data_IF_957925013486
#
_entry.id   IF_957925013486
#
_cell.length_a   1.000
_cell.length_b   1.000
_cell.length_c   1.000
_cell.angle_alpha   90.00
_cell.angle_beta   90.00
_cell.angle_gamma   90.00
#
_symmetry.space_group_name_H-M   'P 1'
#
loop_
_entity.id
_entity.type
_entity.pdbx_description
1 polymer ?
#
# COMPACT_ATOMS: atom_id res chain seq x y z
N UNK A 1 9.34 8.21 -26.20
CA UNK A 1 9.08 8.12 -24.64
C UNK A 1 8.77 7.00 -24.15
N UNK A 2 9.62 6.64 -23.40
CA UNK A 2 9.05 5.38 -22.13
C UNK A 2 8.08 4.79 -21.78
N UNK A 3 7.28 4.08 -22.11
CA UNK A 3 5.94 3.67 -21.58
C UNK A 3 5.89 3.39 -19.89
N UNK A 4 5.67 3.99 -19.35
CA UNK A 4 5.61 3.64 -17.31
C UNK A 4 4.71 3.83 -16.92
N UNK A 5 4.45 3.36 -15.55
CA UNK A 5 3.42 3.61 -14.92
C UNK A 5 4.07 3.77 -13.31
N UNK A 6 3.25 4.16 -12.38
CA UNK A 6 3.67 4.69 -11.48
C UNK A 6 2.99 3.11 -10.14
N UNK A 7 3.82 2.70 -9.75
CA UNK A 7 3.48 1.58 -8.51
C UNK A 7 3.74 1.69 -7.11
N UNK A 8 3.08 1.79 -6.62
CA UNK A 8 2.69 1.78 -5.27
C UNK A 8 2.97 0.24 -4.42
N UNK A 9 3.51 0.10 -3.46
CA UNK A 9 3.87 -0.58 -2.65
C UNK A 9 3.47 -0.53 -1.01
N UNK A 10 2.40 -0.82 -0.49
CA UNK A 10 1.80 -0.19 0.58
C UNK A 10 2.53 -0.99 2.07
N UNK A 11 3.57 -1.89 1.50
CA UNK A 11 4.26 -2.47 2.61
C UNK A 11 5.64 -1.97 3.16
N UNK A 12 6.15 -1.39 2.10
CA UNK A 12 7.18 -0.43 2.04
C UNK A 12 7.07 1.20 1.99
N UNK A 13 5.69 1.17 1.24
CA UNK A 13 5.27 2.65 1.30
C UNK A 13 5.96 3.23 0.26
N UNK A 14 6.51 2.37 -0.97
CA UNK A 14 7.28 3.03 -1.75
C UNK A 14 6.61 3.21 -2.87
N UNK A 15 6.32 4.31 -3.38
CA UNK A 15 6.05 4.67 -4.67
C UNK A 15 7.31 5.56 -5.66
N UNK A 16 6.53 4.83 -7.31
CA UNK A 16 8.07 4.59 -8.08
C UNK A 16 7.25 4.48 -9.37
N UNK A 17 7.90 5.33 -10.29
CA UNK A 17 8.09 4.38 -11.63
C UNK A 17 8.34 3.44 -11.95
N UNK A 18 7.67 2.64 -12.76
CA UNK A 18 8.14 1.09 -13.48
C UNK A 18 7.73 1.39 -15.05
N UNK A 19 8.82 0.51 -16.00
CA UNK A 19 8.40 0.47 -17.17
C UNK A 19 7.41 -0.36 -17.29
N UNK A 20 6.29 -0.33 -18.03
CA UNK A 20 5.44 -1.29 -18.82
C UNK A 20 5.54 -1.60 -19.92
N UNK A 21 5.89 -2.79 -19.76
CA UNK A 21 6.42 -3.69 -20.96
C UNK A 21 5.52 -3.24 -22.33
N UNK A 22 4.19 -4.00 -22.26
CA UNK A 22 3.08 -3.79 -23.46
C UNK A 22 1.99 -2.93 -22.48
N UNK A 23 1.46 -1.35 -23.39
CA UNK A 23 0.92 -0.89 -23.46
C UNK A 23 -0.68 -1.37 -23.92
N UNK A 24 -0.80 -2.57 -24.41
CA UNK A 24 -2.18 -3.36 -25.25
C UNK A 24 -2.21 -4.65 -24.25
N UNK A 25 -1.29 -4.98 -23.37
CA UNK A 25 -1.86 -6.07 -22.35
C UNK A 25 -1.39 -5.68 -20.96
N UNK A 26 -2.97 -6.39 -20.80
CA UNK A 26 -3.51 -6.51 -19.30
C UNK A 26 -2.37 -7.10 -18.66
N UNK A 27 -2.25 -8.31 -19.14
CA UNK A 27 -0.52 -9.73 -18.49
C UNK A 27 0.14 -8.41 -17.95
N UNK A 28 0.33 -7.50 -18.73
CA UNK A 28 1.76 -6.45 -18.26
C UNK A 28 1.45 -6.03 -16.96
N UNK A 29 0.65 -5.75 -16.52
CA UNK A 29 0.12 -4.88 -15.63
C UNK A 29 -0.14 -5.94 -14.71
N UNK A 30 -1.19 -7.38 -14.78
CA UNK A 30 -1.32 -8.04 -13.56
C UNK A 30 0.10 -8.27 -12.77
N UNK A 31 1.38 -8.59 -14.20
CA UNK A 31 2.83 -8.83 -13.43
C UNK A 31 3.54 -7.90 -12.92
N UNK A 32 3.03 -7.13 -12.98
CA UNK A 32 3.59 -5.55 -12.00
C UNK A 32 3.03 -5.18 -10.66
N UNK A 33 1.80 -6.22 -10.67
CA UNK A 33 1.07 -5.89 -9.72
C UNK A 33 1.43 -7.11 -8.74
N UNK A 34 1.65 -8.06 -9.29
CA UNK A 34 1.77 -9.47 -9.02
C UNK A 34 0.58 -10.26 -8.58
N UNK A 35 -0.80 -10.09 -9.26
CA UNK A 35 -1.77 -10.33 -9.52
C UNK A 35 -2.50 -10.91 -10.49
N UNK A 36 -3.46 -12.38 -10.77
CA UNK A 36 -4.09 -13.03 -11.86
C UNK A 36 -4.92 -12.30 -12.04
N UNK A 37 -5.85 -12.14 -10.97
CA UNK A 37 -6.86 -11.31 -11.14
C UNK A 37 -6.54 -9.56 -10.66
N UNK A 38 -7.11 -8.70 -11.43
CA UNK A 38 -7.36 -7.63 -11.49
C UNK A 38 -8.21 -6.47 -11.60
N UNK A 39 -8.91 -5.31 -10.94
CA UNK A 39 -9.92 -4.93 -10.98
C UNK A 39 -9.59 -3.48 -11.29
N UNK A 40 -9.94 -2.81 -12.19
CA UNK A 40 -9.81 -1.51 -12.74
C UNK A 40 -10.87 -0.28 -11.53
N UNK A 41 -9.89 0.59 -10.81
CA UNK A 41 -11.05 1.98 -10.05
C UNK A 41 -10.47 2.95 -10.23
N UNK A 42 -11.40 3.92 -10.43
CA UNK A 42 -11.22 5.21 -11.05
C UNK A 42 -10.32 5.72 -10.26
N UNK A 43 -9.47 6.71 -10.65
CA UNK A 43 -8.37 7.27 -10.47
C UNK A 43 -9.02 8.84 -9.99
N UNK A 44 -9.44 9.70 -11.49
CA UNK A 44 -9.82 10.56 -11.72
C UNK A 44 -10.59 10.63 -12.85
N UNK A 45 -10.69 11.71 -13.84
CA UNK A 45 -11.39 12.06 -15.26
C UNK A 45 -9.99 10.97 -16.35
N UNK A 46 -8.81 11.46 -15.71
CA UNK A 46 -8.17 10.72 -16.69
C UNK A 46 -7.00 9.86 -16.20
N UNK A 47 -7.59 9.04 -15.18
CA UNK A 47 -6.42 7.99 -14.97
C UNK A 47 -7.33 7.29 -14.33
N UNK A 48 -6.64 5.79 -14.18
CA UNK A 48 -7.42 4.46 -13.52
C UNK A 48 -6.06 3.71 -12.58
N UNK A 49 -6.54 2.92 -11.81
CA UNK A 49 -5.95 2.24 -11.13
C UNK A 49 -6.18 0.80 -11.29
N UNK A 50 -5.28 0.03 -11.09
CA UNK A 50 -5.54 -1.33 -11.28
C UNK A 50 -4.57 -2.18 -10.24
N UNK A 51 -5.37 -2.44 -9.38
CA UNK A 51 -5.35 -3.32 -7.74
C UNK A 51 -6.13 -5.02 -7.98
N UNK A 52 -5.18 -5.58 -7.29
CA UNK A 52 -5.39 -7.25 -7.10
C UNK A 52 -7.18 -7.58 -6.61
N UNK A 53 -7.85 -7.92 -7.22
CA UNK A 53 -9.19 -7.82 -6.87
C UNK A 53 -9.38 -9.06 -5.18
N UNK A 54 -8.53 -9.98 -5.25
CA UNK A 54 -8.25 -11.04 -4.09
C UNK A 54 -7.40 -10.37 -3.37
N UNK A 55 -6.68 -9.14 -3.04
CA UNK A 55 -5.70 -9.22 -2.09
C UNK A 55 -6.04 -8.49 -0.57
N UNK A 56 -7.30 -8.42 -0.41
CA UNK A 56 -8.29 -7.86 0.89
C UNK A 56 -7.96 -9.56 1.68
N UNK A 57 -6.79 -10.01 1.88
CA UNK A 57 -6.91 -11.16 2.38
C UNK A 57 -6.02 -11.09 3.88
N UNK A 58 -7.00 -12.72 4.47
CA UNK A 58 -6.01 -13.05 5.71
C UNK A 58 -4.64 -13.13 5.83
N UNK A 59 -4.35 -12.64 6.94
CA UNK A 59 -2.46 -12.42 7.01
C UNK A 59 -2.13 -11.25 6.42
N UNK A 60 -2.51 -10.23 5.63
CA UNK A 60 -2.36 -9.22 4.64
C UNK A 60 -1.77 -8.06 5.83
N UNK A 61 -0.12 -7.71 5.80
CA UNK A 61 0.51 -6.80 6.37
C UNK A 61 0.23 -5.50 6.03
N UNK A 62 -0.06 -5.30 5.03
CA UNK A 62 -0.02 -4.03 4.69
C UNK A 62 -1.45 -3.65 3.84
N UNK A 63 -1.95 -2.32 3.84
CA UNK A 63 -3.12 -2.01 3.14
C UNK A 63 -3.01 -0.35 2.59
N UNK A 64 -3.53 0.05 1.64
CA UNK A 64 -3.50 1.74 1.17
C UNK A 64 -5.30 2.41 1.11
N UNK A 65 -5.20 3.04 2.01
CA UNK A 65 -6.43 3.86 2.09
C UNK A 65 -6.46 4.64 0.68
N UNK A 66 -7.21 4.68 -0.30
CA UNK A 66 -7.17 5.81 -1.29
C UNK A 66 -8.36 6.63 -0.92
N UNK A 67 -8.40 8.31 -0.93
CA UNK A 67 -9.22 9.04 -0.63
C UNK A 67 -10.33 8.84 -1.75
N UNK A 68 -11.52 8.92 -1.60
CA UNK A 68 -12.83 9.02 -2.10
C UNK A 68 -13.14 7.64 -2.44
N UNK A 69 -12.50 6.62 -2.04
CA UNK A 69 -12.92 5.33 -2.42
C UNK A 69 -13.04 4.40 -0.94
N UNK A 70 -14.53 3.48 -0.99
CA UNK A 70 -15.10 3.25 0.36
C UNK A 70 -14.36 1.86 1.27
N UNK A 71 -13.31 1.56 0.37
CA UNK A 71 -13.27 0.26 0.81
C UNK A 71 -11.19 0.47 0.71
N UNK A 72 -10.84 -0.12 1.69
CA UNK A 72 -9.18 -0.17 1.45
C UNK A 72 -8.79 -0.71 0.41
N UNK A 73 -7.19 -1.18 -0.44
CA UNK A 73 -7.00 -1.73 -1.30
C UNK A 73 -5.80 -2.21 -0.80
N UNK A 74 -5.54 -3.22 -1.52
CA UNK A 74 -4.63 -4.56 -0.96
C UNK A 74 -3.57 -4.63 -2.00
N UNK A 75 -2.56 -5.22 -1.59
CA UNK A 75 -1.36 -5.64 -2.80
C UNK A 75 -0.75 -4.34 -3.23
N UNK A 76 -0.45 -4.67 -4.58
CA UNK A 76 0.31 -3.82 -4.91
C UNK A 76 -0.60 -3.26 -6.23
N UNK A 77 -0.48 -1.17 -6.42
CA UNK A 77 -1.29 -0.58 -7.02
C UNK A 77 -0.68 0.07 -8.04
N UNK A 78 -1.46 -0.24 -9.00
CA UNK A 78 -0.11 0.57 -10.76
C UNK A 78 -1.19 1.44 -11.21
N UNK A 79 -1.22 2.85 -10.98
CA UNK A 79 -1.82 4.34 -11.82
C UNK A 79 -1.37 4.21 -13.16
N UNK A 80 -2.13 4.30 -14.03
CA UNK A 80 -2.07 4.34 -15.09
C UNK A 80 -2.73 5.84 -15.72
N UNK A 81 -2.69 6.41 -17.02
CA UNK A 81 -3.25 7.29 -17.67
C UNK A 81 -4.13 6.76 -18.66
N UNK A 82 -5.69 7.28 -18.51
CA UNK A 82 -6.53 6.51 -19.29
C UNK A 82 -7.69 6.61 -18.42
N UNK A 83 -8.82 6.16 -19.47
CA UNK A 83 -9.95 5.14 -18.19
C UNK A 83 -10.01 3.74 -17.98
N UNK A 84 -8.70 3.34 -18.09
CA UNK A 84 -8.78 1.75 -17.52
C UNK A 84 -8.77 1.24 -19.51
N UNK A 85 -9.11 1.92 -20.46
CA UNK A 85 -9.20 1.13 -22.12
C UNK A 85 -7.67 1.15 -22.51
N UNK A 86 -7.48 0.18 -23.41
CA UNK A 86 -6.36 0.34 -24.42
C UNK A 86 -6.28 0.97 -25.43
N UNK A 87 -5.40 1.55 -25.72
CA UNK A 87 -3.75 1.41 -25.31
C UNK A 87 -3.66 2.49 -24.08
N UNK A 88 -2.93 1.32 -22.85
CA UNK A 88 -2.81 2.07 -21.64
C UNK A 88 -1.32 3.25 -21.94
N UNK A 89 -1.84 4.20 -21.09
CA UNK A 89 -0.78 5.73 -21.40
C UNK A 89 -0.30 5.87 -20.00
N UNK A 90 0.93 6.29 -20.12
CA UNK A 90 2.04 6.70 -18.90
C UNK A 90 0.84 8.11 -18.22
N UNK A 91 0.26 7.86 -16.99
CA UNK A 91 -0.01 9.08 -16.42
C UNK A 91 0.41 10.15 -16.52
N UNK A 92 -0.67 11.18 -17.01
CA UNK A 92 -0.42 12.66 -16.93
C UNK A 92 -0.09 13.62 -15.81
N UNK A 93 -0.09 13.05 -14.56
CA UNK A 93 -0.14 13.67 -13.51
C UNK A 93 1.21 13.50 -12.53
N UNK A 94 1.99 14.29 -11.92
CA UNK A 94 3.19 13.66 -11.36
C UNK A 94 2.94 12.80 -10.05
N UNK A 95 3.87 12.21 -9.64
CA UNK A 95 3.81 10.99 -8.47
C UNK A 95 4.10 12.11 -7.15
N UNK A 96 4.28 13.04 -7.06
CA UNK A 96 3.61 13.79 -5.87
C UNK A 96 1.99 14.16 -5.92
N UNK A 97 1.62 14.41 -6.78
CA UNK A 97 0.24 14.76 -6.92
C UNK A 97 -0.88 13.22 -6.45
N UNK A 98 -0.29 12.31 -7.35
CA UNK A 98 -1.05 11.16 -7.03
C UNK A 98 -0.81 10.67 -5.69
N UNK A 99 0.64 11.13 -5.18
CA UNK A 99 0.29 10.03 -3.95
C UNK A 99 -0.05 10.93 -2.88
N UNK A 100 -0.50 12.61 -2.86
CA UNK A 100 -1.31 12.86 -1.53
C UNK A 100 -2.85 12.15 -1.32
N UNK A 101 -3.11 11.02 -2.45
CA UNK A 101 -4.75 10.38 -2.58
C UNK A 101 -4.37 9.07 -1.91
N UNK A 102 -3.20 8.86 -1.42
CA UNK A 102 -2.86 7.20 -0.97
C UNK A 102 -2.20 7.45 0.74
N UNK A 103 -2.50 6.97 1.25
CA UNK A 103 -1.80 6.48 2.71
C UNK A 103 -1.77 5.45 3.01
N UNK A 104 -0.62 4.71 3.14
CA UNK A 104 -0.27 3.25 3.23
C UNK A 104 -0.60 3.21 5.27
N UNK A 105 -0.96 1.81 5.38
CA UNK A 105 -1.25 1.70 6.69
C UNK A 105 -1.20 0.43 6.92
N UNK A 106 -0.44 0.09 7.95
CA UNK A 106 0.18 -1.55 8.69
C UNK A 106 0.05 -1.65 10.03
N UNK A 107 -0.70 -2.43 10.38
CA UNK A 107 -0.82 -3.25 11.67
C UNK A 107 0.50 -2.86 12.44
N UNK A 108 0.58 -2.49 13.84
CA UNK A 108 2.12 -2.83 13.91
C UNK A 108 1.97 -2.90 15.74
N UNK A 109 2.15 -4.19 16.25
CA UNK A 109 2.69 -4.37 17.42
C UNK A 109 3.29 -4.05 18.33
N UNK A 110 3.06 -2.92 19.70
CA UNK A 110 3.78 -1.75 20.07
C UNK A 110 3.83 -2.23 21.59
N UNK A 111 5.44 -3.18 21.97
CA UNK A 111 5.73 -3.90 23.54
C UNK A 111 5.72 -2.56 24.17
N UNK A 112 4.94 -3.54 25.12
CA UNK A 112 4.27 -2.55 26.05
C UNK A 112 5.52 -3.59 27.92
N UNK A 113 6.77 -2.54 28.35
CA UNK A 113 7.27 -3.60 29.17
C UNK A 113 7.18 -2.73 30.45
N UNK A 114 7.43 -3.06 31.60
CA UNK A 114 7.47 -3.20 33.08
C UNK A 114 8.01 -1.87 33.41
N UNK A 115 7.84 -1.12 34.46
CA UNK A 115 8.37 -0.07 35.37
C UNK A 115 9.72 -0.75 36.04
N UNK A 116 10.32 -0.29 35.45
CA UNK A 116 11.83 -0.62 36.70
C UNK A 116 11.80 -0.78 37.78
N UNK A 117 11.10 0.00 38.67
CA UNK A 117 10.75 -0.21 40.12
C UNK A 117 9.67 -1.19 40.09
N UNK A 118 9.10 -2.27 39.16
CA UNK A 118 7.77 -2.96 39.50
C UNK A 118 8.36 -4.08 40.12
N UNK A 119 7.29 -4.65 41.57
CA UNK A 119 8.11 -5.57 42.37
C UNK A 119 6.95 -6.29 42.16
N UNK A 120 7.32 -7.37 41.32
CA UNK A 120 6.17 -8.72 41.15
C UNK A 120 5.99 -9.56 42.87
N UNK A 121 5.07 -9.96 42.42
CA UNK A 121 4.53 -11.33 43.69
C UNK A 121 5.78 -12.04 44.28
N UNK A 122 6.33 -11.88 45.32
CA UNK A 122 7.11 -12.88 46.08
C UNK A 122 8.74 -11.87 46.37
N UNK A 123 8.62 -10.64 46.10
CA UNK A 123 9.76 -9.59 45.62
C UNK A 123 10.53 -10.10 44.68
N UNK A 124 10.60 -10.35 43.26
CA UNK A 124 10.82 -10.33 42.32
C UNK A 124 11.12 -8.97 41.54
N UNK A 125 11.85 -8.16 40.94
CA UNK A 125 11.80 -7.00 40.27
C UNK A 125 11.68 -7.71 39.03
N UNK A 126 10.94 -7.52 38.57
CA UNK A 126 10.76 -7.88 36.74
C UNK A 126 10.92 -6.95 36.03
N UNK A 127 12.21 -5.89 35.82
CA UNK A 127 12.18 -4.63 35.07
C UNK A 127 12.40 -5.10 33.91
N UNK A 128 11.89 -4.66 32.93
CA UNK A 128 11.55 -4.63 31.50
C UNK A 128 11.45 -5.78 30.98
N UNK A 129 10.24 -6.62 31.90
CA UNK A 129 9.34 -8.02 31.10
C UNK A 129 8.58 -6.90 30.60
N UNK A 130 7.92 -7.89 29.21
CA UNK A 130 6.83 -7.75 28.23
C UNK A 130 5.27 -7.78 28.86
N UNK A 131 4.57 -6.65 29.12
CA UNK A 131 3.81 -7.09 30.06
C UNK A 131 2.52 -7.47 29.22
N UNK A 132 2.83 -6.23 27.58
CA UNK A 132 1.35 -6.65 26.65
C UNK A 132 1.67 -6.26 25.59
N UNK A 133 0.94 -6.61 24.43
CA UNK A 133 0.93 -5.84 23.33
C UNK A 133 0.42 -4.86 23.18
N UNK A 134 0.33 -3.89 22.53
CA UNK A 134 -0.83 -2.79 22.34
C UNK A 134 -0.48 -2.82 20.37
N UNK A 135 -1.86 -3.00 19.58
CA UNK A 135 -2.36 -2.69 18.79
C UNK A 135 -2.50 -1.52 17.93
N UNK A 136 -2.44 -0.72 17.25
CA UNK A 136 -2.11 0.38 16.40
C UNK A 136 -2.17 0.26 14.77
N UNK A 137 -2.60 0.88 14.28
CA UNK A 137 -2.43 1.49 12.60
C UNK A 137 -1.74 2.61 12.50
N UNK A 138 -0.10 1.53 11.74
CA UNK A 138 0.76 2.92 11.34
C UNK A 138 -0.13 3.29 9.97
N UNK A 139 0.20 4.95 10.03
CA UNK A 139 -0.34 5.77 8.77
C UNK A 139 1.09 6.54 7.78
N UNK A 140 1.21 6.20 7.10
CA UNK A 140 2.06 6.91 6.23
C UNK A 140 1.98 7.63 4.73
N UNK A 141 2.61 8.25 4.49
CA UNK A 141 2.47 8.65 2.88
C UNK A 141 3.37 7.66 2.14
N UNK A 142 2.94 7.68 0.85
CA UNK A 142 4.06 7.23 0.14
C UNK A 142 5.36 7.79 -0.08
N UNK A 143 6.53 6.93 0.04
CA UNK A 143 8.03 7.43 0.18
C UNK A 143 8.35 7.72 -1.83
N UNK A 144 8.33 8.46 -1.93
CA UNK A 144 8.33 8.87 -3.83
C UNK A 144 10.46 8.20 -4.57
N UNK A 145 10.17 7.47 -4.91
CA UNK A 145 11.48 6.89 -5.72
C UNK A 145 11.62 7.15 -7.22
#
# INVERSE_FOLDING_TARGET
MENFVYLLEPESAIFRAAELPDRNSIASISGLIGSDLIQMIRFDDMHSLFVGEEALRVGLTAFTIFDGYPIPLAGQIALLGGDGSKPYRSPSITMTEAARRFECCRPVLDPVFAPMDRVANKGLIVAGALESLQVRIDRRSPVLL
#
